data_IF_824245670047
#
_entry.id   IF_824245670047
#
_cell.length_a   1.000
_cell.length_b   1.000
_cell.length_c   1.000
_cell.angle_alpha   90.00
_cell.angle_beta   90.00
_cell.angle_gamma   90.00
#
_symmetry.space_group_name_H-M   'P 1'
#
loop_
_entity.id
_entity.type
_entity.pdbx_description
1 polymer ?
#
# COMPACT_ATOMS: atom_id res chain seq x y z
N UNK A 1 12.76 24.24 15.71
CA UNK A 1 11.80 23.87 16.31
C UNK A 1 12.17 22.07 16.22
N UNK A 2 12.99 21.84 15.93
CA UNK A 2 13.38 20.41 15.99
C UNK A 2 15.02 19.90 16.78
N UNK A 3 15.23 21.25 17.44
CA UNK A 3 16.26 20.77 18.07
C UNK A 3 16.44 19.80 19.15
N UNK A 4 17.30 19.25 19.34
CA UNK A 4 17.58 17.88 20.41
C UNK A 4 16.65 16.64 19.53
N UNK A 5 15.92 16.75 18.68
CA UNK A 5 15.21 15.21 18.14
C UNK A 5 16.25 15.01 16.97
N UNK A 6 16.35 13.63 16.83
CA UNK A 6 17.19 12.50 15.77
C UNK A 6 16.23 12.86 14.72
N UNK A 7 15.89 13.44 13.59
CA UNK A 7 14.82 13.16 12.54
C UNK A 7 16.12 13.26 11.57
N UNK A 8 15.86 12.47 11.20
CA UNK A 8 16.63 12.48 9.38
C UNK A 8 15.78 12.70 8.51
N UNK A 9 15.71 14.17 7.94
CA UNK A 9 15.59 14.89 6.89
C UNK A 9 15.36 14.10 5.54
N UNK A 10 14.33 13.84 4.64
CA UNK A 10 14.57 13.46 3.26
C UNK A 10 13.66 14.68 2.84
N UNK A 11 14.88 15.39 1.52
CA UNK A 11 13.76 16.13 0.54
C UNK A 11 13.74 15.22 -0.64
N UNK A 12 13.10 15.22 -1.58
CA UNK A 12 12.67 15.38 -2.52
C UNK A 12 12.32 16.35 -3.61
N UNK A 13 12.69 16.50 -4.56
CA UNK A 13 12.49 16.86 -5.68
C UNK A 13 11.13 17.12 -6.43
N UNK A 14 10.52 16.11 -6.18
CA UNK A 14 9.52 15.42 -6.84
C UNK A 14 8.38 14.89 -6.02
N UNK A 15 7.43 15.55 -5.54
CA UNK A 15 7.16 14.95 -4.59
C UNK A 15 5.28 14.09 -5.09
N UNK A 16 4.97 14.89 -6.10
CA UNK A 16 4.15 14.15 -7.05
C UNK A 16 4.70 12.48 -7.22
N UNK A 17 5.64 12.55 -8.05
CA UNK A 17 6.19 11.08 -8.15
C UNK A 17 6.29 9.83 -7.19
N UNK A 18 6.87 10.49 -5.91
CA UNK A 18 7.04 10.30 -4.77
C UNK A 18 5.56 9.50 -4.15
N UNK A 19 4.65 10.06 -4.15
CA UNK A 19 3.17 9.99 -3.61
C UNK A 19 2.74 9.15 -4.19
N UNK A 20 2.51 8.95 -5.73
CA UNK A 20 2.08 8.07 -6.94
C UNK A 20 2.95 6.86 -6.43
N UNK A 21 4.25 6.65 -6.33
CA UNK A 21 5.01 5.29 -5.90
C UNK A 21 4.72 4.91 -4.50
N UNK A 22 4.53 6.15 -3.11
CA UNK A 22 3.55 5.41 -2.13
C UNK A 22 2.75 4.39 -2.09
N UNK A 23 1.54 5.45 -2.94
CA UNK A 23 0.33 4.72 -3.24
C UNK A 23 0.29 3.12 -3.65
N UNK A 24 0.95 2.83 -4.44
CA UNK A 24 1.19 2.02 -4.78
C UNK A 24 1.48 0.77 -4.60
N UNK A 25 2.31 1.08 -2.92
CA UNK A 25 2.40 -0.02 -1.89
C UNK A 25 1.45 0.19 -0.59
N UNK A 26 0.75 1.86 -0.27
CA UNK A 26 0.01 1.60 0.82
C UNK A 26 -1.50 0.97 0.37
N UNK A 27 -2.03 1.30 -1.03
CA UNK A 27 -3.49 0.78 -1.68
C UNK A 27 -3.59 -0.87 -1.11
N UNK A 28 -2.41 -1.59 -1.78
CA UNK A 28 -2.24 -3.34 -1.16
C UNK A 28 -2.59 -3.63 0.13
N UNK A 29 -1.64 -2.31 1.05
CA UNK A 29 -1.92 -2.97 2.23
C UNK A 29 -3.20 -2.48 3.18
N UNK A 30 -3.71 -1.30 2.88
CA UNK A 30 -5.02 -1.08 2.86
C UNK A 30 -5.86 -1.63 2.78
N UNK A 31 -6.19 -2.54 1.34
CA UNK A 31 -6.80 -3.59 0.61
C UNK A 31 -6.86 -5.01 2.12
N UNK A 32 -5.81 -5.85 2.40
CA UNK A 32 -5.87 -6.37 2.87
C UNK A 32 -5.80 -6.33 4.36
N UNK A 33 -5.79 -5.14 4.79
CA UNK A 33 -6.52 -4.92 6.16
C UNK A 33 -8.02 -4.65 6.23
N UNK A 34 -8.43 -4.17 4.85
CA UNK A 34 -10.19 -4.24 4.96
C UNK A 34 -10.72 -5.87 5.17
N UNK A 35 -9.75 -6.37 4.18
CA UNK A 35 -10.48 -8.04 4.16
C UNK A 35 -10.04 -8.42 5.29
N UNK A 36 -9.09 -8.42 6.23
CA UNK A 36 -9.34 -8.80 7.85
C UNK A 36 -9.39 -8.07 8.86
N UNK A 37 -10.83 -7.19 8.55
CA UNK A 37 -11.57 -6.12 9.31
C UNK A 37 -10.62 -5.31 10.38
N UNK A 38 -9.50 -5.13 10.04
CA UNK A 38 -8.25 -4.37 10.58
C UNK A 38 -7.04 -5.06 11.35
N UNK A 39 -7.43 -6.81 11.93
CA UNK A 39 -6.42 -7.07 12.64
C UNK A 39 -5.47 -7.73 11.34
N UNK A 40 -4.39 -6.94 11.41
CA UNK A 40 -3.50 -7.40 10.17
C UNK A 40 -2.54 -8.87 10.84
N UNK A 41 -2.56 -9.00 12.05
CA UNK A 41 -2.34 -10.37 12.83
C UNK A 41 -3.01 -11.58 12.20
N UNK A 42 -4.00 -11.48 11.53
CA UNK A 42 -4.99 -12.25 10.52
C UNK A 42 -3.98 -12.31 9.14
N UNK A 43 -3.37 -12.09 8.38
CA UNK A 43 -2.90 -12.56 7.16
C UNK A 43 -1.86 -13.30 7.17
N UNK A 44 -2.53 -14.21 6.39
CA UNK A 44 -1.43 -15.31 5.93
C UNK A 44 -0.17 -14.73 5.41
N UNK A 45 0.43 -15.91 4.77
CA UNK A 45 1.90 -15.70 4.15
C UNK A 45 1.36 -15.26 3.04
N UNK A 46 0.41 -15.71 2.17
CA UNK A 46 0.87 -15.33 0.99
C UNK A 46 -0.35 -13.92 0.71
N UNK A 47 -1.20 -13.62 1.36
CA UNK A 47 -1.85 -12.61 1.81
C UNK A 47 -0.52 -11.83 1.51
N UNK A 48 0.78 -11.54 2.45
CA UNK A 48 1.49 -10.23 2.51
C UNK A 48 2.88 -10.91 1.33
N UNK A 49 2.79 -11.50 0.71
CA UNK A 49 3.58 -11.95 -0.94
C UNK A 49 2.37 -11.39 -1.89
N UNK A 50 1.12 -10.95 -2.06
CA UNK A 50 0.10 -10.60 -2.52
C UNK A 50 0.29 -9.11 -2.65
N UNK A 51 0.53 -8.54 -1.11
CA UNK A 51 0.81 -7.11 -0.95
C UNK A 51 1.89 -6.05 -1.68
N UNK A 52 3.01 -7.21 -1.44
CA UNK A 52 4.33 -6.94 -2.33
C UNK A 52 4.50 -7.49 -3.89
N UNK A 53 3.42 -7.99 -4.60
CA UNK A 53 3.17 -8.61 -5.70
C UNK A 53 2.56 -7.27 -6.48
N UNK A 54 1.42 -7.44 -5.38
CA UNK A 54 0.53 -5.82 -6.49
C UNK A 54 1.48 -4.18 -5.71
N UNK A 55 2.10 -4.50 -5.06
CA UNK A 55 3.05 -2.85 -5.09
C UNK A 55 3.97 -2.82 -6.66
N UNK A 56 4.49 -4.54 -6.63
CA UNK A 56 5.39 -3.93 -7.69
C UNK A 56 4.76 -4.23 -9.27
N UNK A 57 4.05 -4.31 -9.29
CA UNK A 57 2.70 -4.69 -10.35
C UNK A 57 2.08 -3.03 -10.55
N UNK A 58 1.42 -2.39 -9.67
CA UNK A 58 1.52 -1.16 -9.07
C UNK A 58 2.98 0.24 -9.76
N UNK A 59 4.04 0.03 -9.34
CA UNK A 59 5.57 0.44 -9.90
C UNK A 59 5.28 0.17 -11.21
N UNK A 60 4.77 -0.86 -11.63
CA UNK A 60 5.10 -1.10 -13.81
C UNK A 60 3.56 -0.39 -14.67
N UNK A 61 2.94 -0.38 -13.77
CA UNK A 61 1.78 0.41 -14.16
C UNK A 61 1.86 1.73 -14.05
N UNK A 62 2.71 2.57 -13.38
CA UNK A 62 2.71 3.78 -13.38
C UNK A 62 4.25 3.93 -14.07
N UNK A 63 5.53 3.41 -14.14
CA UNK A 63 5.88 3.05 -15.35
C UNK A 63 5.37 3.61 -17.00
N UNK A 64 4.62 2.37 -16.84
CA UNK A 64 3.75 2.00 -18.20
C UNK A 64 2.52 3.42 -18.40
N UNK A 65 2.53 4.22 -17.45
CA UNK A 65 1.75 5.35 -17.84
C UNK A 65 2.17 6.98 -18.06
N UNK A 66 3.51 6.45 -17.80
CA UNK A 66 4.67 7.47 -17.82
C UNK A 66 5.40 8.07 -17.28
N UNK A 67 4.43 7.99 -15.69
CA UNK A 67 4.93 8.55 -14.10
C UNK A 67 6.34 7.85 -13.43
N UNK A 68 7.45 8.53 -13.55
CA UNK A 68 8.99 8.28 -13.44
C UNK A 68 8.59 7.48 -12.10
N UNK A 69 9.50 6.07 -11.74
CA UNK A 69 9.29 5.65 -10.57
C UNK A 69 10.60 5.25 -10.31
N UNK A 70 10.94 5.35 -9.13
CA UNK A 70 12.38 5.19 -8.52
C UNK A 70 12.68 3.68 -8.81
N UNK A 71 13.69 2.88 -9.90
CA UNK A 71 13.71 2.11 -10.14
C UNK A 71 14.41 0.88 -9.20
N UNK A 72 15.33 1.77 -8.99
CA UNK A 72 16.43 0.67 -7.82
C UNK A 72 15.53 0.58 -6.82
N UNK A 73 14.38 1.47 -5.98
CA UNK A 73 13.91 1.20 -5.06
C UNK A 73 12.73 0.33 -5.39
N UNK A 74 12.38 0.50 -6.38
CA UNK A 74 10.75 -0.21 -6.93
C UNK A 74 11.19 -1.74 -6.59
N UNK A 75 12.21 -1.97 -7.85
CA UNK A 75 13.02 -3.31 -7.92
C UNK A 75 13.46 -3.72 -6.76
N UNK A 76 14.53 -3.33 -5.94
CA UNK A 76 14.88 -3.68 -4.49
C UNK A 76 13.97 -3.99 -3.96
N UNK A 77 13.29 -3.43 -3.47
CA UNK A 77 11.86 -3.83 -2.37
C UNK A 77 10.64 -4.85 -3.09
N UNK A 78 10.60 -4.68 -4.15
CA UNK A 78 9.33 -5.57 -4.61
C UNK A 78 9.69 -6.40 -5.69
N UNK A 79 10.45 -6.23 -6.38
CA UNK A 79 11.00 -7.50 -7.12
C UNK A 79 10.92 -8.62 -6.88
N UNK A 80 10.45 -9.98 -7.16
CA UNK A 80 10.79 -11.12 -6.65
C UNK A 80 12.12 -11.85 -6.56
N UNK A 81 12.44 -12.37 -5.34
CA UNK A 81 13.86 -12.83 -5.09
C UNK A 81 14.99 -11.84 -5.00
N UNK A 82 14.47 -10.52 -4.05
CA UNK A 82 15.66 -9.48 -4.25
C UNK A 82 15.61 -10.07 -2.56
N UNK A 83 17.05 -9.12 -2.36
CA UNK A 83 17.09 -9.17 -0.58
C UNK A 83 16.29 -8.01 -0.06
N UNK A 84 16.20 -7.40 -0.70
CA UNK A 84 15.09 -5.86 -0.28
C UNK A 84 13.76 -6.45 -0.02
N UNK A 85 13.25 -7.31 -1.18
CA UNK A 85 12.07 -8.06 -0.74
C UNK A 85 12.11 -8.56 0.36
N UNK A 86 12.93 -9.81 0.46
CA UNK A 86 12.86 -10.38 2.08
C UNK A 86 12.69 -9.36 2.88
N UNK A 87 13.59 -8.34 3.22
CA UNK A 87 13.48 -7.49 4.09
C UNK A 87 12.09 -6.97 3.97
N UNK A 88 11.28 -6.74 3.05
CA UNK A 88 10.05 -6.33 3.52
C UNK A 88 8.91 -7.56 3.94
N UNK A 89 9.17 -8.16 3.43
CA UNK A 89 8.68 -9.29 3.48
C UNK A 89 8.52 -9.64 4.92
N UNK A 90 9.70 -9.63 5.62
CA UNK A 90 10.13 -9.62 7.42
C UNK A 90 9.29 -8.61 7.87
N UNK A 91 9.00 -7.54 7.36
CA UNK A 91 8.95 -6.12 7.72
C UNK A 91 7.39 -6.10 8.02
N UNK A 92 6.77 -6.35 6.57
CA UNK A 92 5.32 -6.73 6.82
C UNK A 92 4.79 -7.78 7.76
N UNK A 93 5.25 -8.92 8.10
CA UNK A 93 4.98 -9.92 9.25
C UNK A 93 5.59 -9.19 10.62
N UNK A 94 6.33 -8.28 10.86
CA UNK A 94 6.57 -7.92 12.32
C UNK A 94 5.33 -6.75 12.60
N UNK A 95 5.14 -5.71 11.66
CA UNK A 95 4.13 -4.49 11.75
C UNK A 95 2.77 -5.48 11.83
N UNK A 96 2.53 -6.38 11.05
CA UNK A 96 1.44 -7.54 11.26
C UNK A 96 0.96 -7.84 12.97
N UNK A 97 2.25 -8.11 13.92
CA UNK A 97 1.96 -8.50 14.84
C UNK A 97 2.54 -7.29 15.96
N UNK A 98 2.40 -6.34 15.99
CA UNK A 98 2.60 -5.06 16.56
C UNK A 98 1.94 -4.51 16.71
N UNK A 99 1.60 -3.21 18.09
CA UNK A 99 0.76 -2.51 17.89
C UNK A 99 1.54 -1.17 16.97
N UNK A 100 2.54 -1.24 16.84
CA UNK A 100 3.11 -0.11 15.71
C UNK A 100 2.46 -0.17 14.27
N UNK A 101 2.07 -1.62 13.96
CA UNK A 101 1.52 -1.88 12.82
C UNK A 101 -0.09 -1.52 12.66
N UNK A 102 -0.49 -2.13 13.41
CA UNK A 102 -1.93 -1.63 14.41
C UNK A 102 -2.23 -0.49 13.75
N UNK A 103 -1.34 0.82 14.67
CA UNK A 103 -1.34 2.35 14.64
C UNK A 103 -1.17 2.80 13.19
N UNK A 104 0.12 2.62 12.94
CA UNK A 104 0.40 2.85 11.55
C UNK A 104 -0.39 2.33 10.19
N UNK A 105 -0.84 1.30 9.99
CA UNK A 105 -1.17 0.90 9.34
C UNK A 105 -3.08 0.61 9.12
N UNK A 106 -3.12 -0.60 10.36
CA UNK A 106 -4.86 -0.99 10.47
C UNK A 106 -5.46 0.61 10.94
N UNK A 107 -5.04 1.23 11.67
CA UNK A 107 -5.88 2.09 12.63
C UNK A 107 -5.90 3.04 11.61
N UNK A 108 -5.01 3.83 10.92
CA UNK A 108 -4.91 4.80 10.01
C UNK A 108 -6.23 3.78 8.58
N UNK A 109 -6.08 3.03 7.93
CA UNK A 109 -6.82 2.19 7.16
C UNK A 109 -8.25 2.59 7.49
N UNK A 110 -8.32 2.22 8.73
CA UNK A 110 -10.12 1.97 9.07
C UNK A 110 -10.54 3.09 9.62
N UNK A 111 -10.33 4.47 9.53
CA UNK A 111 -10.05 5.73 9.59
C UNK A 111 -10.28 7.00 8.51
N UNK A 112 -9.33 6.48 7.15
CA UNK A 112 -9.37 7.01 6.57
C UNK A 112 -9.77 6.17 5.21
N UNK A 113 -11.24 5.60 5.23
CA UNK A 113 -11.77 4.86 4.09
C UNK A 113 -12.14 5.93 3.00
N UNK A 114 -12.64 6.84 3.43
CA UNK A 114 -12.89 7.62 2.45
C UNK A 114 -11.84 8.45 1.58
N UNK A 115 -10.55 8.94 1.81
CA UNK A 115 -9.64 8.89 1.60
C UNK A 115 -8.77 7.52 0.48
N UNK A 116 -9.41 6.50 1.13
CA UNK A 116 -8.37 5.29 0.28
C UNK A 116 -9.31 4.88 -0.84
N UNK A 117 -10.75 5.13 -0.91
CA UNK A 117 -11.78 5.07 -1.66
C UNK A 117 -11.20 6.32 -2.70
N UNK A 118 -11.07 7.24 -2.15
CA UNK A 118 -10.27 8.34 -3.66
C UNK A 118 -8.87 7.93 -4.26
N UNK A 119 -8.28 7.63 -3.35
CA UNK A 119 -7.08 7.10 -3.63
C UNK A 119 -6.81 5.99 -5.11
N UNK A 120 -7.77 4.79 -4.37
CA UNK A 120 -8.39 4.10 -5.80
C UNK A 120 -8.89 4.60 -6.63
N UNK A 121 -9.76 5.16 -6.86
CA UNK A 121 -10.40 5.59 -8.12
C UNK A 121 -9.10 6.62 -8.96
N UNK A 122 -8.68 7.32 -8.29
CA UNK A 122 -7.66 8.28 -8.88
C UNK A 122 -6.52 7.13 -9.51
N UNK A 123 -6.11 6.27 -8.69
CA UNK A 123 -5.42 5.16 -9.38
C UNK A 123 -5.90 4.07 -10.47
N UNK A 124 -7.21 3.95 -9.91
CA UNK A 124 -7.81 3.24 -11.25
C UNK A 124 -8.01 4.58 -12.67
N UNK A 125 -7.42 5.28 -12.40
CA UNK A 125 -7.76 6.38 -13.21
C UNK A 125 -6.53 6.33 -14.41
N UNK A 126 -5.62 6.48 -13.68
CA UNK A 126 -4.10 6.13 -14.17
C UNK A 126 -4.14 4.74 -14.91
N UNK A 127 -4.19 3.46 -13.92
CA UNK A 127 -4.21 2.13 -14.92
C UNK A 127 -4.99 2.29 -16.17
N UNK A 128 -6.45 2.78 -16.14
CA UNK A 128 -6.97 2.61 -17.36
C UNK A 128 -6.64 3.45 -18.78
N UNK A 129 -5.21 4.01 -18.53
CA UNK A 129 -4.43 4.53 -19.16
C UNK A 129 -3.53 3.78 -19.93
N UNK A 130 -3.39 2.72 -18.86
CA UNK A 130 -2.22 1.48 -19.68
C UNK A 130 -3.17 0.11 -20.11
N UNK A 131 -2.70 -0.93 -20.40
CA UNK A 131 -2.90 -1.96 -20.42
C UNK A 131 -2.45 -3.48 -19.82
N UNK A 132 -1.46 -3.10 -18.61
CA UNK A 132 -0.89 -3.82 -17.23
C UNK A 132 -1.56 -4.23 -16.85
N UNK A 133 -1.65 -5.65 -17.00
CA UNK A 133 -2.10 -6.83 -16.31
C UNK A 133 -1.61 -6.50 -14.47
N UNK A 134 -2.66 -6.41 -13.57
CA UNK A 134 -2.12 -6.70 -12.18
C UNK A 134 -2.99 -7.60 -11.20
N UNK A 135 -3.01 -8.77 -11.32
CA UNK A 135 -3.74 -9.84 -10.83
C UNK A 135 -3.21 -10.16 -9.30
N UNK A 136 -2.12 -9.79 -8.52
CA UNK A 136 -2.13 -9.62 -7.32
C UNK A 136 -2.91 -8.90 -6.43
N UNK A 137 -2.87 -7.14 -7.12
CA UNK A 137 -3.32 -6.07 -7.22
C UNK A 137 -4.93 -6.09 -6.99
N UNK A 138 -5.51 -7.16 -8.40
CA UNK A 138 -6.98 -7.59 -8.51
C UNK A 138 -7.70 -8.40 -7.34
N UNK A 139 -6.33 -9.56 -7.08
CA UNK A 139 -6.91 -10.24 -6.18
C UNK A 139 -7.14 -9.68 -5.00
N UNK A 140 -6.30 -8.83 -3.95
CA UNK A 140 -6.37 -8.10 -3.00
C UNK A 140 -8.04 -7.54 -2.87
N UNK A 141 -7.74 -6.65 -3.92
CA UNK A 141 -9.28 -5.52 -4.02
C UNK A 141 -10.18 -6.29 -4.36
N UNK A 142 -10.23 -7.83 -4.80
CA UNK A 142 -11.50 -8.68 -4.61
C UNK A 142 -11.38 -8.93 -2.98
N UNK A 143 -11.04 -9.25 -2.05
CA UNK A 143 -11.16 -9.97 -0.89
C UNK A 143 -11.49 -8.48 0.17
N UNK A 144 -11.83 -7.73 -0.26
CA UNK A 144 -12.01 -6.64 0.44
C UNK A 144 -13.53 -6.16 0.29
N UNK A 145 -14.08 -5.54 1.41
CA UNK A 145 -15.65 -5.48 1.39
C UNK A 145 -15.86 -4.50 0.61
N UNK A 146 -16.54 -4.07 -0.40
CA UNK A 146 -17.05 -3.04 -0.69
C UNK A 146 -17.00 -1.40 -0.29
N UNK A 147 -16.72 -0.54 -1.03
CA UNK A 147 -16.52 0.93 -0.45
C UNK A 147 -17.78 0.98 0.40
N UNK A 148 -18.80 0.99 -0.06
CA UNK A 148 -20.17 1.61 0.33
C UNK A 148 -20.13 0.61 2.05
N UNK A 149 -20.03 -0.18 2.18
CA UNK A 149 -19.90 -1.43 3.11
C UNK A 149 -19.28 -0.77 4.38
N UNK A 150 -17.88 -0.50 3.57
CA UNK A 150 -16.67 0.07 4.54
C UNK A 150 -16.87 1.64 5.06
N UNK A 151 -17.62 2.93 4.28
CA UNK A 151 -17.56 3.67 4.42
C UNK A 151 -19.14 3.86 5.33
N UNK A 152 -19.43 2.82 5.50
CA UNK A 152 -21.11 2.52 6.77
C UNK A 152 -20.73 2.45 8.08
N UNK A 153 -19.65 0.93 7.93
CA UNK A 153 -18.78 0.97 9.25
C UNK A 153 -18.14 1.95 9.82
N UNK A 154 -17.09 2.63 8.94
CA UNK A 154 -16.45 3.60 9.56
C UNK A 154 -17.16 4.87 10.33
N UNK A 155 -18.36 5.39 10.16
CA UNK A 155 -19.49 6.11 10.61
C UNK A 155 -19.46 5.93 12.25
N UNK A 156 -19.54 4.77 12.12
CA UNK A 156 -20.18 4.08 13.65
C UNK A 156 -19.09 3.25 14.25
N UNK A 157 -17.72 3.87 13.77
CA UNK A 157 -16.57 3.87 15.00
C UNK A 157 -16.48 5.23 15.42
N UNK A 158 -16.57 6.61 15.64
CA UNK A 158 -16.87 7.64 16.04
C UNK A 158 -17.34 7.62 16.78
#
# INVERSE_FOLDING_TARGET
>A
AFDGVKVRLNFYSDMDEWLKCHIAFILPVCYAAYACGGDLSRLTAEQRKWILDAAWEGCNMLKAAGVPVNDKESTAYYETCTPGRKKMERMLFILAKTPLGELCASDHAMHAVAEMQYLDEAFAGIRAATSTAMPAWDTLRSEMPNWKTLLLRSKHRV
#
